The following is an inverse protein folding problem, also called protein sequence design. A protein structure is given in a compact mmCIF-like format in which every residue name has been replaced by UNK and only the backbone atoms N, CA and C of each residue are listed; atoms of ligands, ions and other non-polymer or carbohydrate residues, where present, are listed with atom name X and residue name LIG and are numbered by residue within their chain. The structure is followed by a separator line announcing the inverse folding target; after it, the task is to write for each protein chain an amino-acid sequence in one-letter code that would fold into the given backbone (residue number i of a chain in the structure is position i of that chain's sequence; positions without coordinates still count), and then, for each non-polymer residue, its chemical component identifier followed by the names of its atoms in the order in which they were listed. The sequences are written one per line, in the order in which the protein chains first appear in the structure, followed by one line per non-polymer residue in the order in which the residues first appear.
data_IF_951506698587
#
_entry.id   IF_951506698587
#
_cell.length_a   1.000
_cell.length_b   1.000
_cell.length_c   1.000
_cell.angle_alpha   90.00
_cell.angle_beta   90.00
_cell.angle_gamma   90.00
#
_symmetry.space_group_name_H-M   'P 1'
#
loop_
_entity.id
_entity.type
_entity.pdbx_description
1 polymer ?
#
# COMPACT_ATOMS: atom_id res chain seq x y z
N UNK A 1 40.33 -27.53 -41.64
CA UNK A 1 39.05 -27.90 -41.53
C UNK A 1 38.65 -26.90 -40.44
N UNK A 2 37.92 -26.20 -40.98
CA UNK A 2 37.04 -24.95 -39.98
C UNK A 2 36.01 -25.33 -39.20
N UNK A 3 36.35 -25.12 -37.33
CA UNK A 3 35.65 -25.32 -36.57
C UNK A 3 34.28 -24.46 -36.48
N UNK A 4 32.95 -24.67 -36.94
CA UNK A 4 31.83 -23.92 -36.65
C UNK A 4 31.76 -24.02 -34.91
N UNK A 5 31.96 -22.87 -34.38
CA UNK A 5 31.40 -22.53 -33.35
C UNK A 5 29.90 -22.51 -33.38
N UNK A 6 29.54 -23.04 -32.22
CA UNK A 6 27.62 -22.99 -32.07
C UNK A 6 27.88 -22.18 -30.85
N UNK A 7 27.42 -20.79 -30.82
CA UNK A 7 27.01 -20.17 -29.56
C UNK A 7 25.53 -20.27 -29.42
N UNK A 8 25.47 -21.50 -28.45
CA UNK A 8 23.99 -20.83 -27.86
C UNK A 8 23.98 -19.34 -26.76
N UNK A 9 22.87 -19.13 -27.65
CA UNK A 9 21.95 -17.93 -26.50
C UNK A 9 21.16 -18.79 -25.80
N UNK A 10 21.67 -18.97 -23.98
CA UNK A 10 20.72 -19.03 -23.75
C UNK A 10 19.82 -17.93 -22.94
N UNK A 11 19.33 -17.41 -23.42
CA UNK A 11 17.93 -16.48 -23.21
C UNK A 11 17.85 -17.11 -21.92
N UNK A 12 18.12 -16.36 -20.98
CA UNK A 12 17.98 -16.28 -19.53
C UNK A 12 16.34 -15.66 -18.86
N UNK A 13 15.65 -16.40 -19.28
CA UNK A 13 14.44 -16.66 -18.62
C UNK A 13 14.50 -15.67 -17.37
N UNK A 14 14.84 -14.85 -16.86
CA UNK A 14 15.05 -14.29 -15.41
C UNK A 14 13.30 -13.79 -15.61
N UNK A 15 12.45 -14.21 -14.87
CA UNK A 15 11.38 -13.48 -14.00
C UNK A 15 11.90 -12.37 -13.84
N UNK A 16 10.94 -11.39 -14.46
CA UNK A 16 11.31 -9.96 -14.09
C UNK A 16 10.62 -10.21 -12.80
N UNK A 17 11.76 -9.99 -12.21
CA UNK A 17 12.20 -9.33 -10.68
C UNK A 17 11.05 -8.08 -10.54
N UNK A 18 9.56 -7.98 -9.95
CA UNK A 18 8.84 -7.33 -10.13
C UNK A 18 9.62 -6.44 -8.83
N UNK A 19 10.04 -4.95 -9.54
CA UNK A 19 10.49 -3.82 -8.94
C UNK A 19 9.77 -3.49 -8.10
N UNK A 20 9.47 -4.17 -6.45
CA UNK A 20 8.68 -3.50 -6.30
C UNK A 20 8.96 -1.65 -5.98
N UNK A 21 8.24 -1.28 -6.72
CA UNK A 21 8.96 0.46 -6.56
C UNK A 21 8.50 0.51 -4.89
N UNK A 22 9.52 1.60 -4.55
CA UNK A 22 9.89 1.94 -3.46
C UNK A 22 8.61 3.35 -3.67
N UNK A 23 7.71 3.12 -4.31
CA UNK A 23 6.48 4.02 -4.12
C UNK A 23 5.49 4.10 -2.76
N UNK A 24 5.59 5.10 -2.11
CA UNK A 24 4.76 4.91 -0.66
C UNK A 24 3.71 4.13 -0.53
N UNK A 25 3.75 2.53 -0.01
CA UNK A 25 2.35 1.75 -0.16
C UNK A 25 1.52 2.25 0.57
N UNK A 26 0.40 2.73 0.01
CA UNK A 26 -0.49 3.63 0.45
C UNK A 26 -1.35 2.26 1.00
N UNK A 27 -1.93 2.22 2.48
CA UNK A 27 -2.46 1.78 3.38
C UNK A 27 -3.73 2.38 3.61
N UNK A 28 -4.83 1.55 3.59
CA UNK A 28 -6.29 2.02 4.00
C UNK A 28 -6.47 1.57 5.33
N UNK A 29 -7.46 2.74 6.07
CA UNK A 29 -7.78 2.48 7.64
C UNK A 29 -9.12 2.19 7.39
N UNK A 30 -9.00 0.53 8.05
CA UNK A 30 -10.47 0.21 8.47
C UNK A 30 -10.36 -0.35 10.01
N UNK A 31 -11.52 -0.19 10.44
CA UNK A 31 -12.09 -0.82 12.32
C UNK A 31 -12.76 -1.97 11.95
N UNK A 32 -12.12 -2.84 12.80
CA UNK A 32 -13.08 -4.17 13.24
C UNK A 32 -13.63 -3.42 14.71
N UNK A 33 -14.96 -3.52 14.58
CA UNK A 33 -16.57 -3.58 15.72
C UNK A 33 -16.29 -4.42 16.62
N UNK A 34 -16.23 -5.99 15.99
CA UNK A 34 -16.15 -6.54 17.10
C UNK A 34 -15.47 -7.13 18.33
N UNK A 35 -13.87 -6.79 18.05
CA UNK A 35 -13.00 -6.32 18.53
C UNK A 35 -11.96 -4.81 18.92
N UNK A 36 -13.01 -4.17 18.46
CA UNK A 36 -12.80 -2.68 18.39
C UNK A 36 -11.47 -2.41 18.19
N UNK A 37 -10.81 -2.71 17.28
CA UNK A 37 -9.32 -2.01 16.84
C UNK A 37 -9.56 -1.56 15.55
N UNK A 38 -8.86 -0.81 15.02
CA UNK A 38 -7.98 -0.05 14.30
C UNK A 38 -6.60 -0.71 12.91
N UNK A 39 -7.45 -0.95 12.08
CA UNK A 39 -5.84 -1.80 11.00
C UNK A 39 -5.57 -1.22 9.71
N UNK A 40 -5.15 -1.85 9.12
CA UNK A 40 -4.92 -1.29 6.90
C UNK A 40 -5.23 -2.77 6.75
N UNK A 41 -5.95 -2.05 5.68
CA UNK A 41 -5.92 -3.04 4.67
C UNK A 41 -4.93 -3.07 3.83
N UNK A 42 -4.41 -3.81 2.73
CA UNK A 42 -4.47 -5.13 2.74
C UNK A 42 -3.75 -5.83 4.44
N UNK A 43 -2.90 -5.72 4.69
CA UNK A 43 -2.12 -5.42 5.51
C UNK A 43 -1.42 -4.63 7.12
N UNK A 44 -1.12 -4.77 7.92
CA UNK A 44 -0.67 -4.57 9.43
C UNK A 44 -1.70 -3.36 9.73
N UNK A 45 -1.01 -2.32 11.44
CA UNK A 45 -1.74 -1.96 12.08
C UNK A 45 -1.13 -0.50 12.24
N UNK A 46 -1.96 0.58 12.63
CA UNK A 46 -1.18 1.94 13.45
C UNK A 46 -0.59 1.58 14.52
N UNK A 47 0.02 2.20 15.07
CA UNK A 47 0.90 2.55 16.29
C UNK A 47 -0.21 3.37 16.62
N UNK A 48 -0.74 4.42 16.59
CA UNK A 48 -2.25 5.35 17.12
C UNK A 48 -2.77 5.53 15.90
N UNK A 49 -4.16 6.12 16.26
CA UNK A 49 -5.02 6.56 15.20
C UNK A 49 -5.48 7.93 16.17
N UNK A 50 -5.32 9.13 16.14
CA UNK A 50 -5.47 10.06 16.64
C UNK A 50 -7.33 10.51 16.62
N UNK A 51 -7.55 11.41 17.19
CA UNK A 51 -9.27 11.11 17.39
C UNK A 51 -10.03 12.15 16.06
N UNK A 52 -8.58 13.20 15.77
CA UNK A 52 -9.54 13.86 14.14
C UNK A 52 -9.48 12.59 13.06
N UNK A 53 -7.94 11.29 13.01
CA UNK A 53 -8.18 10.85 11.76
C UNK A 53 -9.55 9.52 12.54
N UNK A 54 -9.99 9.39 13.64
CA UNK A 54 -11.17 8.72 13.53
C UNK A 54 -12.48 8.91 13.22
N UNK A 55 -12.68 10.68 13.77
CA UNK A 55 -13.71 11.41 13.13
C UNK A 55 -13.68 11.49 11.45
N UNK A 56 -12.48 11.70 11.20
CA UNK A 56 -12.57 11.49 9.81
C UNK A 56 -12.93 10.27 9.00
N UNK A 57 -12.41 8.88 9.71
CA UNK A 57 -12.78 7.93 9.19
C UNK A 57 -14.23 7.83 8.94
N UNK A 58 -14.85 7.96 10.48
CA UNK A 58 -16.13 7.80 10.57
C UNK A 58 -17.23 9.01 9.33
N UNK A 59 -16.57 9.50 9.26
CA UNK A 59 -16.99 10.67 8.37
C UNK A 59 -17.17 10.06 6.46
N UNK A 60 -16.00 9.82 6.19
CA UNK A 60 -15.95 9.21 5.48
C UNK A 60 -15.74 7.83 4.61
N UNK A 61 -16.35 6.97 5.77
CA UNK A 61 -16.01 5.38 5.53
C UNK A 61 -16.42 4.68 4.29
N UNK A 62 -18.22 5.31 3.96
CA UNK A 62 -19.03 5.53 2.95
C UNK A 62 -18.60 5.93 1.50
N UNK A 63 -16.94 6.59 1.50
CA UNK A 63 -17.10 7.83 0.76
C UNK A 63 -15.75 7.76 0.09
N UNK A 64 -14.75 6.76 0.54
CA UNK A 64 -13.37 6.23 0.31
C UNK A 64 -12.67 5.69 1.14
N UNK A 65 -13.27 6.54 2.19
CA UNK A 65 -11.88 6.01 3.40
C UNK A 65 -11.07 7.20 3.94
N UNK A 66 -9.76 6.63 4.33
CA UNK A 66 -9.03 7.48 5.47
C UNK A 66 -7.76 6.45 4.91
N UNK A 67 -6.71 6.72 4.26
CA UNK A 67 -5.04 6.50 4.34
C UNK A 67 -4.49 6.88 4.25
N UNK A 68 -3.49 5.85 4.58
CA UNK A 68 -1.79 6.66 5.10
C UNK A 68 -0.93 5.63 3.95
N UNK A 69 0.28 6.61 4.16
CA UNK A 69 1.47 6.46 3.37
C UNK A 69 2.39 6.70 4.87
N UNK A 70 3.08 8.65 5.20
CA UNK A 70 3.64 8.62 5.68
C UNK A 70 2.63 9.78 6.75
N UNK A 71 1.51 9.87 6.18
CA UNK A 71 0.58 10.92 6.41
C UNK A 71 -0.61 10.49 6.15
N UNK A 72 -1.73 10.88 7.04
CA UNK A 72 -3.22 10.78 6.90
C UNK A 72 -3.73 11.72 6.11
N UNK A 73 -4.52 11.17 4.97
CA UNK A 73 -5.07 11.67 3.79
C UNK A 73 -6.66 10.48 3.95
N UNK A 74 -7.57 11.57 3.19
CA UNK A 74 -8.96 11.23 2.76
C UNK A 74 -8.46 10.27 1.26
N UNK A 75 -8.54 9.02 1.12
CA UNK A 75 -8.08 7.76 0.21
C UNK A 75 -8.75 8.87 -1.17
N UNK A 76 -10.28 9.47 -1.05
CA UNK A 76 -11.26 10.21 -2.38
C UNK A 76 -9.98 11.60 -3.02
N UNK A 77 -9.91 12.36 -1.93
CA UNK A 77 -9.23 13.48 -2.77
C UNK A 77 -8.07 13.82 -2.53
N UNK A 78 -7.09 12.92 -1.54
CA UNK A 78 -5.87 13.25 -1.18
C UNK A 78 -5.43 14.36 -0.42
N UNK A 79 -6.63 15.00 0.68
CA UNK A 79 -6.59 15.93 1.28
C UNK A 79 -6.06 15.84 2.42
N UNK A 80 -4.96 16.27 2.96
CA UNK A 80 -4.38 15.56 4.35
C UNK A 80 -5.13 15.86 5.30
N UNK A 81 -5.14 14.90 6.71
CA UNK A 81 -5.60 15.21 7.88
C UNK A 81 -4.85 15.80 8.78
N UNK A 82 -5.35 16.31 9.54
CA UNK A 82 -4.14 17.50 10.60
C UNK A 82 -4.40 16.27 12.01
N UNK A 83 -3.36 16.02 12.51
CA UNK A 83 -3.45 15.30 14.02
C UNK A 83 -3.61 16.12 15.16
#
# INVERSE_FOLDING_TARGET
MNSATIIIAIILLLPASQQSSDGLERKVLSYNPTYEFWFFMPTGRPDHVSKNVEEAYWAARTKGGVCYTNVWFYCKTGIKIEE
#
